data_IF_782818809538
#
_entry.id   IF_782818809538
#
_cell.length_a   1.000
_cell.length_b   1.000
_cell.length_c   1.000
_cell.angle_alpha   90.00
_cell.angle_beta   90.00
_cell.angle_gamma   90.00
#
_symmetry.space_group_name_H-M   'P 1'
#
loop_
_entity.id
_entity.type
_entity.pdbx_description
1 polymer ?
#
# COMPACT_ATOMS: atom_id res chain seq x y z
N UNK A 1 7.45 -24.24 -13.37
CA UNK A 1 7.55 -23.16 -12.80
C UNK A 1 7.14 -22.81 -11.47
N UNK A 2 8.23 -23.04 -10.32
CA UNK A 2 7.80 -22.06 -9.62
C UNK A 2 7.20 -21.00 -8.90
N UNK A 3 5.86 -20.60 -9.26
CA UNK A 3 5.96 -19.59 -9.08
C UNK A 3 5.80 -18.84 -7.40
N UNK A 4 6.58 -18.19 -7.50
CA UNK A 4 7.32 -17.09 -6.48
C UNK A 4 6.06 -17.10 -5.55
N UNK A 5 6.22 -17.70 -4.73
CA UNK A 5 4.82 -17.70 -3.24
C UNK A 5 4.53 -16.60 -2.71
N UNK A 6 3.53 -15.62 -2.91
CA UNK A 6 3.41 -14.18 -2.30
C UNK A 6 3.79 -14.14 -0.74
N UNK A 7 4.91 -13.27 -0.64
CA UNK A 7 5.60 -13.18 0.50
C UNK A 7 4.91 -12.15 1.48
N UNK A 8 4.00 -12.88 2.30
CA UNK A 8 3.23 -12.52 3.04
C UNK A 8 4.01 -11.73 4.67
N UNK A 9 3.53 -10.62 4.74
CA UNK A 9 4.17 -10.15 6.29
C UNK A 9 3.32 -9.40 6.91
N UNK A 10 3.25 -9.35 8.31
CA UNK A 10 2.63 -8.57 9.16
C UNK A 10 3.34 -6.93 9.34
N UNK A 11 2.74 -6.10 10.09
CA UNK A 11 3.43 -4.96 10.22
C UNK A 11 4.16 -4.94 11.70
N UNK A 12 5.24 -4.22 11.72
CA UNK A 12 6.26 -4.29 13.23
C UNK A 12 5.21 -3.62 14.31
N UNK A 13 4.49 -2.85 13.47
CA UNK A 13 3.33 -2.54 14.70
C UNK A 13 2.43 -2.96 15.21
N UNK A 14 2.17 -4.43 14.98
CA UNK A 14 1.69 -4.82 14.84
C UNK A 14 1.05 -5.87 16.20
N UNK A 15 0.07 -5.71 17.43
CA UNK A 15 0.42 -6.87 18.70
C UNK A 15 -0.74 -8.31 18.11
N UNK A 16 -0.25 -8.69 19.06
CA UNK A 16 -0.60 -10.13 19.15
C UNK A 16 -2.33 -10.45 19.17
N UNK A 17 -3.12 -9.54 19.70
CA UNK A 17 -4.39 -9.24 20.34
C UNK A 17 -5.39 -8.60 19.41
N UNK A 18 -4.68 -7.62 18.00
CA UNK A 18 -5.37 -6.73 18.22
C UNK A 18 -5.29 -6.70 16.35
N UNK A 19 -3.93 -7.22 15.70
CA UNK A 19 -3.61 -7.09 14.63
C UNK A 19 -3.81 -8.40 13.53
N UNK A 20 -5.37 -8.33 12.80
CA UNK A 20 -5.67 -9.76 12.37
C UNK A 20 -5.50 -9.39 10.58
N UNK A 21 -4.44 -8.74 10.16
CA UNK A 21 -3.71 -8.42 8.62
C UNK A 21 -2.21 -8.95 8.46
N UNK A 22 -2.44 -9.08 7.40
CA UNK A 22 -1.26 -9.55 6.73
C UNK A 22 -1.12 -8.86 5.28
N UNK A 23 -0.21 -8.40 4.76
CA UNK A 23 -0.08 -8.06 3.11
C UNK A 23 1.11 -8.98 2.49
N UNK A 24 1.20 -8.67 1.08
CA UNK A 24 2.02 -9.43 0.33
C UNK A 24 2.07 -7.84 -0.42
N UNK A 25 3.20 -8.01 -1.02
CA UNK A 25 3.71 -6.94 -1.78
C UNK A 25 4.45 -7.20 -3.42
N UNK A 26 3.52 -7.20 -4.63
CA UNK A 26 4.93 -7.73 -5.33
C UNK A 26 4.38 -6.71 -6.23
N UNK A 27 5.11 -7.24 -8.06
CA UNK A 27 5.24 -6.21 -9.09
C UNK A 27 3.37 -6.47 -9.49
N UNK A 28 2.85 -7.37 -9.75
CA UNK A 28 1.63 -7.14 -10.16
C UNK A 28 0.08 -6.70 -9.03
N UNK A 29 0.91 -6.12 -8.04
CA UNK A 29 -0.09 -5.10 -6.96
C UNK A 29 0.21 -5.33 -5.42
N UNK A 30 -0.87 -5.05 -4.58
CA UNK A 30 -0.88 -5.58 -3.61
C UNK A 30 -1.86 -6.53 -2.82
N UNK A 31 -1.81 -7.77 -2.04
CA UNK A 31 -2.32 -8.53 -1.55
C UNK A 31 -2.50 -8.29 0.08
N UNK A 32 -3.89 -8.63 0.70
CA UNK A 32 -4.15 -8.24 2.05
C UNK A 32 -5.24 -9.28 2.75
N UNK A 33 -4.79 -9.93 3.42
CA UNK A 33 -5.88 -11.14 3.99
C UNK A 33 -6.08 -11.13 5.63
N UNK A 34 -6.52 -11.95 5.96
CA UNK A 34 -6.93 -12.11 7.45
C UNK A 34 -5.81 -12.90 7.85
N UNK A 35 -5.28 -12.71 9.19
CA UNK A 35 -4.00 -13.60 9.53
C UNK A 35 -4.62 -14.39 9.75
N UNK A 36 -5.97 -14.41 10.54
CA UNK A 36 -6.57 -15.54 11.69
C UNK A 36 -7.29 -16.75 10.53
N UNK A 37 -7.62 -16.00 9.10
CA UNK A 37 -7.96 -17.13 8.41
C UNK A 37 -6.96 -16.82 6.66
N UNK A 38 -6.20 -17.49 6.88
CA UNK A 38 -5.44 -17.73 5.57
C UNK A 38 -5.32 -18.60 4.65
N UNK A 39 -6.90 -19.56 4.54
CA UNK A 39 -7.64 -19.86 4.18
C UNK A 39 -8.44 -19.42 2.87
N UNK A 40 -8.87 -17.84 3.74
CA UNK A 40 -10.13 -17.14 2.86
C UNK A 40 -9.57 -16.62 1.58
N UNK A 41 -9.99 -16.48 0.71
CA UNK A 41 -9.69 -15.58 -0.65
C UNK A 41 -9.08 -14.10 0.08
N UNK A 42 -7.98 -13.80 -0.43
CA UNK A 42 -7.21 -12.38 -0.07
C UNK A 42 -8.24 -11.05 -1.13
N UNK A 43 -7.79 -9.97 -0.29
CA UNK A 43 -8.46 -8.86 -0.95
C UNK A 43 -6.86 -8.40 -1.93
N UNK A 44 -7.52 -8.43 -3.65
CA UNK A 44 -6.19 -8.17 -4.49
C UNK A 44 -6.41 -6.46 -4.60
N UNK A 45 -5.59 -5.83 -4.54
CA UNK A 45 -5.12 -5.07 -5.58
C UNK A 45 -3.74 -4.32 -6.03
N UNK A 46 -4.23 -4.18 -7.58
CA UNK A 46 -3.35 -4.15 -8.90
C UNK A 46 -2.85 -3.41 -8.33
N UNK A 47 -1.94 -2.85 -9.50
CA UNK A 47 -0.33 -2.01 -9.27
C UNK A 47 -1.09 -0.54 -9.49
N UNK A 48 -2.09 -0.05 -10.20
CA UNK A 48 -2.78 0.96 -10.83
C UNK A 48 -3.48 1.42 -9.71
N UNK A 49 -4.40 0.83 -9.01
CA UNK A 49 -5.38 1.27 -8.05
C UNK A 49 -4.58 1.57 -7.15
N UNK A 50 -3.25 0.80 -6.57
CA UNK A 50 -2.50 0.71 -5.29
C UNK A 50 -2.07 2.11 -5.40
N UNK A 51 -1.46 2.51 -6.90
CA UNK A 51 -0.70 3.33 -6.74
C UNK A 51 -1.83 4.92 -6.63
N UNK A 52 -3.13 4.94 -6.98
CA UNK A 52 -3.91 5.45 -6.93
C UNK A 52 -4.51 6.01 -5.56
N UNK A 53 -4.58 5.07 -4.74
CA UNK A 53 -4.72 4.98 -3.09
C UNK A 53 -4.03 5.74 -2.35
N UNK A 54 -2.40 5.24 -2.43
CA UNK A 54 -0.75 5.89 -2.04
C UNK A 54 -1.32 7.36 -2.12
N UNK A 55 -1.94 7.78 -3.51
CA UNK A 55 -1.78 9.50 -3.92
C UNK A 55 -2.94 9.55 -2.58
N UNK A 56 -3.66 9.26 -2.38
CA UNK A 56 -5.08 10.18 -1.48
C UNK A 56 -4.62 9.79 -0.04
N UNK A 57 -3.64 8.94 0.23
CA UNK A 57 -3.73 8.81 1.75
C UNK A 57 -2.02 9.56 1.96
N UNK A 58 -1.18 9.71 1.04
CA UNK A 58 -0.44 9.94 1.76
C UNK A 58 -0.04 11.12 1.64
N UNK A 59 -1.35 12.33 1.26
CA UNK A 59 -1.45 13.57 1.21
C UNK A 59 -0.57 14.16 0.65
N UNK A 60 0.31 13.50 -0.35
CA UNK A 60 0.66 14.27 -1.32
C UNK A 60 -0.75 15.29 -2.06
N UNK A 61 -0.58 16.27 -1.22
CA UNK A 61 -1.66 17.60 -2.30
C UNK A 61 -0.21 17.81 -2.74
N UNK A 62 -0.48 17.86 -4.34
CA UNK A 62 0.56 18.17 -5.48
C UNK A 62 1.27 19.49 -4.39
N UNK A 63 2.49 19.33 -4.51
CA UNK A 63 3.09 20.68 -4.14
C UNK A 63 3.05 21.82 -5.06
N UNK A 64 2.30 22.46 -4.93
CA UNK A 64 2.17 24.16 -6.03
C UNK A 64 3.56 24.49 -5.74
N UNK A 65 3.98 24.25 -7.45
CA UNK A 65 4.83 24.81 -7.52
C UNK A 65 4.72 26.45 -7.43
N UNK A 66 5.21 26.96 -6.38
CA UNK A 66 4.53 28.56 -6.56
C UNK A 66 6.00 29.13 -7.67
N UNK A 67 5.33 29.36 -8.55
CA UNK A 67 6.81 30.19 -10.09
C UNK A 67 7.20 31.06 -9.61
N UNK A 68 8.03 31.79 -10.13
CA UNK A 68 9.03 32.79 -9.04
C UNK A 68 8.37 33.68 -9.14
N UNK A 69 8.99 34.69 -8.06
CA UNK A 69 9.10 36.07 -7.68
C UNK A 69 9.37 37.27 -8.76
N UNK A 70 8.41 37.93 -9.51
CA UNK A 70 8.93 39.35 -9.92
C UNK A 70 9.48 39.85 -9.04
N UNK A 71 10.92 40.64 -9.26
CA UNK A 71 11.07 41.75 -8.38
C UNK A 71 10.45 42.80 -8.63
N UNK A 72 10.33 43.30 -7.35
CA UNK A 72 9.78 44.50 -7.42
C UNK A 72 10.47 45.77 -8.05
N UNK A 73 9.60 46.85 -8.85
CA UNK A 73 9.78 47.69 -9.30
C UNK A 73 10.03 49.61 -8.83
#
# INVERSE_FOLDING_TARGET
>A
METDAPRWFKSSHSAPETCCLEASIGASGVRVRDSTRQDAAPIELAAPEWTALLRVVSGSRGSRVTGPSRPAR
#
